data_IF_672593082104
#
_entry.id   IF_672593082104
#
_cell.length_a   1.000
_cell.length_b   1.000
_cell.length_c   1.000
_cell.angle_alpha   90.00
_cell.angle_beta   90.00
_cell.angle_gamma   90.00
#
_symmetry.space_group_name_H-M   'P 1'
#
loop_
_entity.id
_entity.type
_entity.pdbx_description
1 polymer ?
#
# COMPACT_ATOMS: atom_id res chain seq x y z
N UNK A 1 43.30 -32.10 -3.10
CA UNK A 1 41.81 -31.22 -3.10
C UNK A 1 40.82 -31.81 -2.16
N UNK A 2 40.46 -31.37 -1.28
CA UNK A 2 39.48 -31.69 0.06
C UNK A 2 38.46 -30.51 -0.20
N UNK A 3 37.53 -31.41 -0.38
CA UNK A 3 36.38 -30.67 -0.52
C UNK A 3 35.33 -30.45 0.79
N UNK A 4 35.58 -29.62 1.38
CA UNK A 4 34.44 -28.93 2.56
C UNK A 4 33.19 -29.27 2.84
N UNK A 5 32.58 -30.66 2.64
CA UNK A 5 30.98 -30.38 3.01
C UNK A 5 30.18 -29.60 3.65
N UNK A 6 29.94 -28.92 3.29
CA UNK A 6 28.68 -27.66 4.17
C UNK A 6 27.84 -28.83 4.80
N UNK A 7 27.51 -28.41 6.06
CA UNK A 7 26.36 -29.42 6.74
C UNK A 7 25.32 -28.49 6.70
N UNK A 8 24.12 -29.92 6.06
CA UNK A 8 22.97 -29.73 5.66
C UNK A 8 22.12 -28.53 6.65
N UNK A 9 22.47 -29.11 8.35
CA UNK A 9 21.65 -27.88 8.98
C UNK A 9 21.75 -26.25 9.16
N UNK A 10 22.95 -26.01 8.26
CA UNK A 10 23.19 -24.22 7.62
C UNK A 10 22.03 -23.87 6.56
N UNK A 11 22.01 -24.94 6.23
CA UNK A 11 21.02 -24.27 4.96
C UNK A 11 19.69 -24.12 5.19
N UNK A 12 19.24 -25.56 5.82
CA UNK A 12 18.03 -24.99 6.64
C UNK A 12 17.56 -23.73 7.42
N UNK A 13 18.78 -23.25 8.25
CA UNK A 13 18.36 -22.22 9.12
C UNK A 13 18.16 -20.93 8.47
N UNK A 14 18.96 -20.80 7.33
CA UNK A 14 19.37 -19.74 6.12
C UNK A 14 17.73 -19.17 5.99
N UNK A 15 17.24 -20.51 5.01
CA UNK A 15 15.70 -20.62 4.70
C UNK A 15 14.39 -20.00 5.37
N UNK A 16 14.56 -20.52 6.84
CA UNK A 16 13.65 -20.51 8.26
C UNK A 16 13.64 -18.78 8.67
N UNK A 17 14.90 -18.16 8.29
CA UNK A 17 14.88 -16.76 9.08
C UNK A 17 14.55 -16.26 7.45
N UNK A 18 14.79 -16.20 6.20
CA UNK A 18 14.18 -15.51 5.65
C UNK A 18 12.40 -15.89 5.41
N UNK A 19 12.12 -17.02 5.61
CA UNK A 19 10.26 -17.13 5.67
C UNK A 19 9.91 -16.44 6.97
N UNK A 20 10.90 -16.11 7.56
CA UNK A 20 10.20 -15.37 9.40
C UNK A 20 9.88 -13.95 8.81
N UNK A 21 11.10 -13.39 7.71
CA UNK A 21 10.98 -12.23 7.22
C UNK A 21 9.74 -11.86 6.34
N UNK A 22 8.85 -13.02 6.09
CA UNK A 22 7.80 -12.90 4.96
C UNK A 22 6.28 -13.56 5.28
N UNK A 23 6.14 -14.39 6.73
CA UNK A 23 5.14 -14.37 6.65
C UNK A 23 4.59 -14.10 7.78
N UNK A 24 3.41 -13.22 8.29
CA UNK A 24 2.61 -13.15 8.82
C UNK A 24 1.37 -13.93 7.60
N UNK A 25 1.48 -14.60 7.17
CA UNK A 25 0.45 -15.16 6.13
C UNK A 25 -0.78 -14.63 6.40
N UNK A 26 -1.69 -13.19 6.68
CA UNK A 26 -2.70 -13.32 6.60
C UNK A 26 -3.29 -13.74 5.84
N UNK A 27 -4.24 -14.45 6.10
CA UNK A 27 -5.27 -15.35 5.39
C UNK A 27 -5.84 -14.73 4.48
N UNK A 28 -5.51 -13.86 3.33
CA UNK A 28 -7.12 -13.36 2.73
C UNK A 28 -8.30 -14.24 2.65
N UNK A 29 -9.58 -13.91 2.07
CA UNK A 29 -10.56 -14.84 2.64
C UNK A 29 -11.49 -14.07 0.95
N UNK A 30 -11.87 -15.18 0.23
CA UNK A 30 -12.53 -14.88 -0.75
C UNK A 30 -14.12 -15.13 -0.08
N UNK A 31 -14.29 -13.69 0.03
CA UNK A 31 -15.94 -13.30 0.53
C UNK A 31 -17.10 -13.51 -1.23
N UNK A 32 -18.22 -13.82 -0.78
CA UNK A 32 -19.13 -13.73 -1.79
C UNK A 32 -20.29 -12.92 -1.91
N UNK A 33 -20.69 -12.27 -0.56
CA UNK A 33 -21.50 -11.63 -0.25
C UNK A 33 -20.45 -10.28 0.61
N UNK A 34 -21.35 -8.84 0.54
CA UNK A 34 -20.70 -7.76 0.87
C UNK A 34 -22.02 -8.31 2.92
N UNK A 35 -23.17 -9.31 2.87
CA UNK A 35 -23.62 -9.34 4.01
C UNK A 35 -22.78 -10.37 4.66
N UNK A 36 -21.89 -11.45 3.96
CA UNK A 36 -20.66 -11.83 5.18
C UNK A 36 -19.64 -10.97 6.04
N UNK A 37 -19.71 -10.01 5.11
CA UNK A 37 -18.61 -8.80 5.73
C UNK A 37 -19.45 -8.13 7.02
N UNK A 38 -20.62 -7.53 6.24
CA UNK A 38 -21.42 -6.66 7.70
C UNK A 38 -21.33 -8.06 9.03
N UNK A 39 -21.84 -9.03 8.57
CA UNK A 39 -22.14 -10.24 10.12
C UNK A 39 -20.96 -10.18 10.16
N UNK A 40 -19.61 -10.73 10.21
CA UNK A 40 -18.43 -10.48 10.69
C UNK A 40 -18.69 -9.54 11.60
N UNK A 41 -18.21 -8.55 11.38
CA UNK A 41 -17.99 -7.18 12.00
C UNK A 41 -18.91 -6.74 12.98
N UNK A 42 -20.36 -6.53 12.73
CA UNK A 42 -21.27 -6.59 13.96
C UNK A 42 -21.06 -8.06 14.70
N UNK A 43 -20.87 -9.16 14.57
CA UNK A 43 -20.89 -10.38 15.61
C UNK A 43 -19.41 -9.82 16.10
N UNK A 44 -18.21 -9.25 15.52
CA UNK A 44 -17.16 -8.80 16.62
C UNK A 44 -17.43 -7.74 17.40
N UNK A 45 -18.61 -7.09 17.31
CA UNK A 45 -18.62 -5.33 17.40
C UNK A 45 -17.76 -4.36 17.31
N UNK A 46 -17.35 -4.79 15.60
CA UNK A 46 -16.31 -3.82 15.31
C UNK A 46 -17.39 -2.47 14.52
N UNK A 47 -16.83 -1.23 14.71
CA UNK A 47 -17.60 0.01 13.97
C UNK A 47 -16.02 0.19 13.56
N UNK A 48 -15.98 0.33 12.19
CA UNK A 48 -14.60 1.36 11.04
C UNK A 48 -14.52 2.51 11.46
N UNK A 49 -15.78 3.22 11.87
CA UNK A 49 -15.47 5.27 12.39
C UNK A 49 -15.09 4.78 13.65
N UNK A 50 -15.02 3.80 14.66
CA UNK A 50 -14.61 4.02 15.91
C UNK A 50 -13.84 2.71 16.08
N UNK A 51 -12.77 2.79 15.33
CA UNK A 51 -11.93 1.50 15.28
C UNK A 51 -10.99 1.58 16.03
N UNK A 52 -10.79 0.79 17.27
CA UNK A 52 -9.53 0.82 18.48
C UNK A 52 -8.45 0.06 17.82
N UNK A 53 -7.31 0.23 18.56
CA UNK A 53 -6.28 -0.46 18.01
C UNK A 53 -5.99 -1.57 18.23
N UNK A 54 -7.01 -1.91 19.51
CA UNK A 54 -6.83 -3.52 19.55
C UNK A 54 -7.94 -4.50 19.23
N UNK A 55 -8.46 -3.98 17.81
CA UNK A 55 -9.50 -5.11 17.11
C UNK A 55 -9.10 -4.61 15.57
N UNK A 56 -7.65 -4.36 15.37
CA UNK A 56 -7.04 -4.12 14.38
C UNK A 56 -6.27 -5.84 14.02
N UNK A 57 -6.06 -6.77 15.03
CA UNK A 57 -5.95 -7.93 14.26
C UNK A 57 -7.46 -8.95 14.35
N UNK A 58 -8.59 -8.31 14.65
CA UNK A 58 -9.65 -8.59 14.48
C UNK A 58 -10.14 -8.30 12.78
N UNK A 59 -9.56 -7.39 12.40
CA UNK A 59 -9.91 -6.98 10.69
C UNK A 59 -9.32 -8.24 9.98
N UNK A 60 -10.45 -8.52 8.52
CA UNK A 60 -9.91 -9.58 7.82
C UNK A 60 -9.54 -8.93 6.24
N UNK A 61 -8.67 -9.30 5.70
CA UNK A 61 -8.02 -8.77 4.73
C UNK A 61 -8.85 -9.46 3.38
N UNK A 62 -9.59 -9.23 2.54
CA UNK A 62 -10.27 -9.51 1.15
C UNK A 62 -9.44 -9.69 -0.03
N UNK A 63 -9.98 -11.04 -1.12
CA UNK A 63 -8.87 -11.25 -1.87
C UNK A 63 -9.78 -10.45 -2.89
N UNK A 64 -10.96 -10.00 -3.07
CA UNK A 64 -11.63 -9.11 -4.27
C UNK A 64 -13.09 -8.69 -3.38
N UNK A 65 -13.11 -7.57 -4.26
CA UNK A 65 -15.13 -7.32 -3.79
C UNK A 65 -15.94 -8.05 -4.26
N UNK A 66 -17.23 -8.39 -3.00
CA UNK A 66 -17.84 -9.13 -3.52
C UNK A 66 -18.74 -8.71 -4.66
N UNK A 67 -19.16 -10.11 -5.42
CA UNK A 67 -19.87 -9.76 -6.63
C UNK A 67 -21.42 -8.68 -6.61
N UNK A 68 -22.12 -9.15 -5.36
CA UNK A 68 -23.16 -8.19 -5.19
C UNK A 68 -23.13 -7.22 -4.57
N UNK A 69 -21.53 -6.55 -3.94
CA UNK A 69 -21.41 -4.86 -3.68
C UNK A 69 -22.16 -3.73 -4.26
N UNK A 70 -22.11 -4.45 -5.78
CA UNK A 70 -22.73 -2.78 -6.66
C UNK A 70 -24.28 -2.88 -6.72
N UNK A 71 -24.96 -4.29 -6.27
CA UNK A 71 -26.34 -4.01 -5.45
C UNK A 71 -26.77 -3.12 -4.07
N UNK A 72 -25.46 -3.02 -3.07
CA UNK A 72 -26.21 -2.58 -2.36
C UNK A 72 -26.05 -1.04 -2.50
N UNK A 73 -27.83 -0.64 -1.76
CA UNK A 73 -28.41 0.41 -2.34
C UNK A 73 -27.79 1.60 -1.00
N UNK A 74 -28.07 1.13 -0.25
CA UNK A 74 -28.01 1.63 1.08
C UNK A 74 -26.18 2.50 1.24
N UNK A 75 -26.29 3.60 0.69
CA UNK A 75 -24.92 4.51 0.84
C UNK A 75 -23.99 4.62 1.69
N UNK A 76 -24.76 5.31 2.85
CA UNK A 76 -24.18 4.97 4.70
C UNK A 76 -23.43 3.36 4.55
N UNK A 77 -24.51 2.37 4.45
CA UNK A 77 -23.71 0.83 4.73
C UNK A 77 -22.72 0.68 3.49
N UNK A 78 -23.01 1.08 2.25
CA UNK A 78 -21.28 0.69 1.30
C UNK A 78 -20.34 1.41 1.17
N UNK A 79 -20.41 2.62 2.43
CA UNK A 79 -19.19 3.57 2.71
C UNK A 79 -18.44 2.21 3.70
N UNK A 80 -19.18 2.05 4.41
CA UNK A 80 -18.80 1.23 5.59
C UNK A 80 -18.42 -0.15 5.06
N UNK A 81 -18.71 -0.88 4.81
CA UNK A 81 -18.68 -2.09 3.91
C UNK A 81 -16.99 -1.81 2.96
N UNK A 82 -17.26 -0.74 2.15
CA UNK A 82 -15.57 -0.19 1.33
C UNK A 82 -14.55 0.19 2.83
N UNK A 83 -14.99 0.51 3.71
CA UNK A 83 -13.55 0.96 4.22
C UNK A 83 -13.57 -0.45 5.38
N UNK A 84 -14.44 -1.38 5.44
CA UNK A 84 -13.58 -2.75 6.04
C UNK A 84 -13.35 -3.32 4.99
N UNK A 85 -13.36 -3.48 3.59
CA UNK A 85 -12.32 -4.10 2.76
C UNK A 85 -11.10 -3.27 2.54
N UNK A 86 -10.92 -1.73 2.00
CA UNK A 86 -9.84 -1.22 2.10
C UNK A 86 -9.06 -1.07 3.16
N UNK A 87 -9.34 -0.34 4.53
CA UNK A 87 -8.52 -0.23 5.23
C UNK A 87 -7.61 -0.97 5.93
N UNK A 88 -7.74 -2.68 5.99
CA UNK A 88 -7.30 -3.65 6.59
C UNK A 88 -6.02 -3.72 5.60
N UNK A 89 -6.30 -3.42 4.04
CA UNK A 89 -5.02 -3.93 3.03
C UNK A 89 -4.05 -2.67 3.39
N UNK A 90 -4.52 -1.92 2.68
CA UNK A 90 -3.86 -0.34 3.25
C UNK A 90 -3.05 -0.77 4.51
N UNK A 91 -3.89 -0.86 6.21
CA UNK A 91 -3.08 -1.08 7.10
C UNK A 91 -1.89 -2.12 6.81
N UNK A 92 -2.43 -2.98 6.67
CA UNK A 92 -1.29 -4.02 6.06
C UNK A 92 -0.06 -4.03 5.42
N UNK A 93 -0.28 -3.43 4.90
CA UNK A 93 0.51 -3.00 3.14
C UNK A 93 1.67 -1.62 3.92
N UNK A 94 1.43 -1.16 5.09
CA UNK A 94 1.92 -0.18 5.59
C UNK A 94 3.03 -0.58 6.63
N UNK A 95 2.44 -1.49 7.33
CA UNK A 95 3.15 -2.51 8.70
C UNK A 95 4.29 -3.16 7.84
N UNK A 96 3.71 -3.72 6.53
CA UNK A 96 5.15 -4.61 5.87
C UNK A 96 6.02 -3.02 5.04
N UNK A 97 5.94 -2.44 4.89
CA UNK A 97 6.49 -1.20 4.73
C UNK A 97 7.37 -0.53 5.77
N UNK A 98 7.00 -0.60 7.15
CA UNK A 98 7.36 -0.29 8.77
C UNK A 98 8.76 -1.31 8.95
N UNK A 99 8.21 -2.27 8.73
CA UNK A 99 9.00 -3.54 8.88
C UNK A 99 10.35 -3.59 7.97
N UNK A 100 10.48 -2.93 6.78
CA UNK A 100 11.38 -3.26 5.42
C UNK A 100 12.00 -1.45 6.63
N UNK A 101 11.15 -0.45 6.68
CA UNK A 101 11.78 0.70 6.93
C UNK A 101 13.01 0.15 8.40
N UNK A 102 12.41 -0.08 9.57
CA UNK A 102 12.81 -0.74 10.22
C UNK A 102 14.35 -1.62 9.99
N UNK A 103 14.65 -2.52 9.13
CA UNK A 103 15.52 -2.92 8.85
C UNK A 103 16.95 -1.79 8.32
N UNK A 104 16.55 -1.02 7.82
CA UNK A 104 17.32 0.27 6.85
C UNK A 104 17.73 0.74 8.37
N UNK A 105 17.04 1.06 8.78
CA UNK A 105 17.35 2.16 10.14
C UNK A 105 18.52 1.25 11.40
N UNK A 106 17.92 0.30 11.23
CA UNK A 106 18.85 -0.90 12.02
C UNK A 106 20.25 -1.33 11.73
N UNK A 107 20.45 -1.20 10.10
CA UNK A 107 21.64 -1.26 9.40
C UNK A 107 21.99 -0.16 9.36
N UNK A 108 21.67 1.22 9.04
CA UNK A 108 22.41 2.43 9.67
C UNK A 108 22.64 2.73 10.82
N UNK A 109 22.10 1.88 11.85
CA UNK A 109 22.53 1.90 13.21
C UNK A 109 24.18 1.25 13.58
N UNK A 110 24.54 0.43 13.05
CA UNK A 110 25.75 -0.28 12.66
C UNK A 110 26.76 0.08 12.10
N UNK A 111 26.53 1.42 10.91
CA UNK A 111 27.71 1.99 10.49
C UNK A 111 27.26 2.32 9.33
N UNK A 112 28.54 2.67 8.08
CA UNK A 112 28.69 2.49 7.08
C UNK A 112 27.82 1.35 5.81
N UNK A 113 27.50 1.23 4.90
CA UNK A 113 27.50 0.49 4.07
C UNK A 113 28.53 -0.52 4.04
N UNK A 114 30.03 -0.36 4.19
CA UNK A 114 31.10 -1.24 4.13
C UNK A 114 31.07 -1.66 5.30
N UNK A 115 30.67 -1.21 6.52
CA UNK A 115 30.87 -2.05 7.84
C UNK A 115 29.56 -3.13 7.91
N UNK A 116 29.02 -3.68 6.93
CA UNK A 116 27.87 -4.47 7.11
C UNK A 116 28.45 -5.90 6.76
N UNK A 117 27.98 -6.95 7.77
CA UNK A 117 28.10 -8.20 7.14
C UNK A 117 27.46 -8.90 5.87
N UNK A 118 27.69 -9.78 5.29
CA UNK A 118 27.05 -10.10 3.93
C UNK A 118 25.60 -10.62 3.91
N UNK A 119 24.82 -11.23 5.39
CA UNK A 119 23.66 -10.83 5.49
C UNK A 119 22.69 -9.95 5.48
N UNK A 120 23.08 -8.46 5.82
CA UNK A 120 22.98 -7.32 5.76
C UNK A 120 23.52 -7.02 4.15
N UNK A 121 24.35 -7.11 4.12
CA UNK A 121 24.54 -6.07 2.50
C UNK A 121 23.21 -6.88 1.71
N UNK A 122 23.42 -8.18 1.92
CA UNK A 122 22.42 -8.79 0.87
C UNK A 122 20.92 -8.26 1.13
N UNK A 123 20.42 -8.10 2.28
CA UNK A 123 18.89 -7.70 2.31
C UNK A 123 19.05 -6.68 2.24
N UNK A 124 20.12 -5.28 2.01
CA UNK A 124 19.96 -4.08 1.64
C UNK A 124 20.13 -3.70 0.14
N UNK A 125 21.06 -4.55 -0.75
CA UNK A 125 20.65 -4.84 -2.16
C UNK A 125 19.51 -5.20 -2.45
N UNK A 126 18.53 -6.35 -2.07
CA UNK A 126 16.90 -6.64 -2.14
C UNK A 126 15.97 -5.78 -1.81
N UNK A 127 16.50 -4.91 -0.85
CA UNK A 127 15.25 -3.55 -0.66
C UNK A 127 15.92 -2.16 -1.54
N UNK A 128 17.34 -2.19 -1.86
CA UNK A 128 17.48 -0.92 -2.63
C UNK A 128 16.92 -1.45 -3.99
N UNK A 129 17.05 -2.55 -4.82
CA UNK A 129 16.61 -2.79 -6.17
C UNK A 129 15.00 -2.93 -6.17
N UNK A 130 14.26 -3.47 -4.87
CA UNK A 130 12.67 -3.04 -4.81
C UNK A 130 12.07 -1.79 -4.62
N UNK A 131 12.83 -0.81 -3.70
CA UNK A 131 12.79 0.42 -4.08
C UNK A 131 13.12 1.57 -5.67
N UNK A 132 14.08 0.99 -6.55
CA UNK A 132 14.18 1.56 -7.93
C UNK A 132 15.77 2.26 -7.26
N UNK A 133 16.52 2.48 -6.56
CA UNK A 133 17.76 2.79 -6.41
C UNK A 133 18.59 1.83 -6.44
N UNK A 134 20.05 2.16 -6.84
CA UNK A 134 21.28 2.03 -7.85
C UNK A 134 22.11 1.71 -5.76
N UNK A 135 22.69 0.75 -6.04
CA UNK A 135 23.53 -0.02 -5.18
C UNK A 135 24.98 0.09 -5.55
N UNK A 136 25.48 1.08 -4.33
CA UNK A 136 27.11 0.66 -4.39
C UNK A 136 27.40 0.93 -2.94
N UNK A 137 28.61 0.56 -2.69
CA UNK A 137 29.40 0.35 -1.47
C UNK A 137 29.81 1.49 -0.84
N UNK A 138 30.13 2.61 -1.97
CA UNK A 138 30.91 3.77 -1.96
C UNK A 138 29.13 5.03 -1.56
N UNK A 139 28.36 4.94 -1.75
CA UNK A 139 26.64 5.89 -1.33
C UNK A 139 26.72 5.67 -0.52
N UNK A 140 26.95 6.85 0.30
CA UNK A 140 27.01 7.67 1.73
C UNK A 140 25.54 7.95 1.51
N UNK A 141 24.98 8.16 1.13
CA UNK A 141 23.50 8.37 1.06
C UNK A 141 22.69 7.42 0.86
N UNK A 142 23.22 6.32 0.52
CA UNK A 142 21.77 5.56 0.19
C UNK A 142 20.93 5.45 1.49
N UNK A 143 21.30 5.13 2.86
CA UNK A 143 19.94 5.28 3.49
C UNK A 143 19.14 6.03 3.59
N UNK A 144 20.04 7.40 3.32
CA UNK A 144 19.15 8.88 3.29
C UNK A 144 17.83 8.26 2.19
N UNK A 145 18.56 7.80 1.38
CA UNK A 145 17.33 8.06 -0.45
C UNK A 145 16.33 6.58 -0.09
N UNK A 146 16.81 5.44 -0.08
CA UNK A 146 15.91 4.43 0.91
C UNK A 146 14.87 5.23 2.00
N UNK A 147 15.66 5.60 2.84
CA UNK A 147 14.48 6.11 3.96
C UNK A 147 13.40 7.06 3.33
N UNK A 148 13.63 8.11 2.39
CA UNK A 148 12.85 9.03 2.06
C UNK A 148 11.97 7.92 1.01
N UNK A 149 12.32 6.78 0.08
CA UNK A 149 11.36 5.70 -0.20
C UNK A 149 10.51 4.74 0.53
N UNK A 150 11.22 4.21 1.14
CA UNK A 150 10.89 2.81 2.16
C UNK A 150 10.02 4.21 3.11
N UNK A 151 9.03 4.30 3.05
CA UNK A 151 7.84 5.04 4.02
C UNK A 151 6.57 5.00 3.74
N UNK A 152 5.78 5.15 5.00
CA UNK A 152 4.16 4.64 4.76
C UNK A 152 3.61 5.54 4.18
N UNK A 153 2.46 5.18 3.68
CA UNK A 153 1.85 6.79 2.71
C UNK A 153 -0.08 6.39 4.17
N UNK A 154 -0.10 7.99 4.42
CA UNK A 154 -1.09 8.14 4.46
C UNK A 154 -2.58 7.33 4.87
N UNK A 155 -2.87 7.01 5.84
CA UNK A 155 -4.26 5.36 5.44
C UNK A 155 -5.12 6.51 4.91
N UNK A 156 -5.42 7.66 5.65
CA UNK A 156 -6.47 8.85 4.97
C UNK A 156 -6.38 9.04 3.39
N UNK A 157 -4.74 9.81 2.80
CA UNK A 157 -5.13 9.61 2.20
C UNK A 157 -4.92 8.55 0.91
N UNK A 158 -4.49 7.73 1.14
CA UNK A 158 -4.74 5.85 0.29
C UNK A 158 -5.98 5.78 0.48
N UNK A 159 -7.16 5.54 1.35
CA UNK A 159 -9.05 5.78 1.58
C UNK A 159 -9.09 6.62 0.44
N UNK A 160 -8.84 7.80 0.75
CA UNK A 160 -9.38 9.03 0.14
C UNK A 160 -9.48 8.79 -1.77
N UNK A 161 -7.81 8.29 -2.35
CA UNK A 161 -7.53 7.82 -3.67
C UNK A 161 -8.29 6.72 -3.96
N UNK A 162 -8.33 5.81 -2.96
CA UNK A 162 -9.00 4.28 -3.49
C UNK A 162 -10.37 4.87 -3.76
N UNK A 163 -11.31 5.56 -2.92
CA UNK A 163 -12.52 6.07 -3.03
C UNK A 163 -13.46 6.82 -4.46
N UNK A 164 -11.89 7.77 -4.39
CA UNK A 164 -11.83 8.40 -5.98
C UNK A 164 -11.75 7.36 -7.47
N UNK A 165 -10.97 6.58 -7.09
CA UNK A 165 -10.61 5.78 -8.22
C UNK A 165 -11.02 4.74 -8.62
N UNK A 166 -11.74 3.92 -7.64
CA UNK A 166 -12.85 2.64 -7.61
C UNK A 166 -13.94 3.29 -8.06
N UNK A 167 -14.71 4.20 -7.48
CA UNK A 167 -16.27 4.72 -6.77
C UNK A 167 -16.49 4.02 -5.89
N UNK A 168 -15.93 3.97 -5.03
CA UNK A 168 -16.59 2.97 -3.83
C UNK A 168 -16.49 1.73 -3.88
N UNK A 169 -15.21 0.84 -4.76
CA UNK A 169 -15.26 0.00 -5.09
C UNK A 169 -16.43 -0.25 -6.12
N UNK A 170 -16.91 0.30 -7.04
CA UNK A 170 -17.98 0.15 -7.40
C UNK A 170 -17.89 0.23 -9.71
N UNK A 171 -16.71 0.54 -9.31
CA UNK A 171 -15.76 0.83 -11.00
C UNK A 171 -15.71 -1.00 -11.19
N UNK A 172 -16.00 -0.65 -12.53
CA UNK A 172 -15.62 -2.35 -13.37
C UNK A 172 -14.68 -2.93 -13.17
N UNK A 173 -13.71 -1.91 -13.21
CA UNK A 173 -11.96 -2.20 -12.99
C UNK A 173 -11.59 -2.78 -11.51
N UNK A 174 -12.57 -2.03 -10.55
CA UNK A 174 -12.59 -2.69 -9.00
C UNK A 174 -13.18 -3.69 -8.91
N UNK A 175 -14.41 -4.40 -9.42
CA UNK A 175 -15.12 -5.70 -9.33
C UNK A 175 -14.49 -6.71 -10.17
N UNK A 176 -13.98 -6.84 -11.50
CA UNK A 176 -13.58 -7.21 -12.36
C UNK A 176 -12.31 -7.74 -12.37
N UNK A 177 -11.32 -6.48 -11.78
CA UNK A 177 -9.71 -6.31 -11.85
C UNK A 177 -9.01 -6.13 -10.63
N UNK A 178 -9.74 -6.11 -9.53
CA UNK A 178 -9.32 -5.76 -8.13
C UNK A 178 -8.32 -4.43 -8.57
N UNK A 179 -8.99 -3.64 -8.98
CA UNK A 179 -7.73 -2.00 -9.69
C UNK A 179 -8.68 -1.45 -8.69
N UNK A 180 -8.48 -1.52 -7.26
CA UNK A 180 -9.19 0.34 -6.78
C UNK A 180 -7.92 1.32 -6.33
N UNK A 181 -6.84 1.80 -7.10
CA UNK A 181 -6.54 2.53 -7.64
C UNK A 181 -6.42 3.28 -9.32
N UNK A 182 -6.21 2.14 -10.06
CA UNK A 182 -6.91 2.60 -11.62
C UNK A 182 -5.55 2.79 -12.46
N UNK A 183 -4.14 2.14 -11.82
CA UNK A 183 -3.10 1.94 -12.48
C UNK A 183 -3.16 1.41 -13.72
N UNK A 184 -2.94 1.78 -14.91
CA UNK A 184 -2.48 1.40 -16.29
C UNK A 184 -1.22 0.33 -16.52
N UNK A 185 -1.07 -0.21 -17.40
CA UNK A 185 -1.09 -1.28 -18.34
C UNK A 185 -0.32 -0.87 -19.22
N UNK A 186 0.84 -1.08 -20.23
CA UNK A 186 0.52 -1.01 -21.66
C UNK A 186 0.20 -2.68 -21.89
N UNK A 187 0.67 -3.24 -21.24
CA UNK A 187 0.23 -5.10 -21.76
C UNK A 187 -1.17 -5.30 -21.46
N UNK A 188 -1.88 -5.21 -22.76
CA UNK A 188 -3.42 -5.56 -22.73
C UNK A 188 -3.88 -6.66 -22.24
N UNK A 189 -3.28 -8.14 -22.17
CA UNK A 189 -3.01 -8.82 -22.02
C UNK A 189 -3.49 -8.93 -20.33
N UNK A 190 -2.83 -8.20 -19.76
CA UNK A 190 -2.42 -7.90 -18.10
C UNK A 190 -3.79 -6.26 -17.83
N UNK A 191 -4.37 -6.38 -18.57
CA UNK A 191 -5.81 -4.91 -18.02
C UNK A 191 -6.57 -5.26 -18.79
N UNK A 192 -7.28 -4.56 -18.41
CA UNK A 192 -9.12 -4.03 -18.74
C UNK A 192 -9.16 -2.74 -19.67
N UNK A 193 -9.58 -3.33 -20.71
CA UNK A 193 -9.37 -1.64 -21.53
C UNK A 193 -10.76 -0.90 -21.23
N UNK A 194 -10.23 0.25 -21.19
CA UNK A 194 -11.75 1.19 -20.94
C UNK A 194 -12.33 1.45 -22.05
N UNK A 195 -14.24 1.12 -21.79
CA UNK A 195 -15.26 1.08 -22.91
C UNK A 195 -15.43 2.08 -23.58
N UNK A 196 -14.18 3.51 -23.39
CA UNK A 196 -14.68 5.14 -23.89
C UNK A 196 -13.28 5.51 -24.37
N UNK A 197 -11.96 4.27 -23.86
CA UNK A 197 -11.23 4.41 -24.68
C UNK A 197 -10.93 5.19 -26.08
N UNK A 198 -10.22 6.21 -26.11
CA UNK A 198 -10.00 7.45 -27.32
C UNK A 198 -9.22 5.84 -28.27
N UNK A 199 -9.51 6.68 -29.68
CA UNK A 199 -8.77 4.83 -30.41
C UNK A 199 -7.18 5.61 -30.38
N UNK A 200 -6.28 6.38 -30.30
CA UNK A 200 -4.99 6.12 -30.56
C UNK A 200 -4.36 5.85 -29.48
N UNK A 201 -5.21 5.64 -28.03
CA UNK A 201 -4.82 5.22 -26.88
C UNK A 201 -4.56 3.47 -26.84
N UNK A 202 -3.29 3.40 -26.33
CA UNK A 202 -2.94 1.87 -26.41
C UNK A 202 -3.27 1.41 -24.56
N UNK A 203 -2.92 2.20 -23.56
CA UNK A 203 -3.30 1.75 -22.09
C UNK A 203 -4.47 0.92 -21.59
N UNK A 204 -4.39 0.38 -20.89
CA UNK A 204 -5.23 -0.69 -20.48
C UNK A 204 -4.98 -0.26 -18.88
N UNK A 205 -6.51 -0.24 -17.96
CA UNK A 205 -6.47 -0.60 -16.49
C UNK A 205 -5.89 -1.97 -15.85
N UNK A 206 -4.83 -2.10 -15.52
CA UNK A 206 -4.20 -2.83 -14.45
C UNK A 206 -5.06 -4.09 -14.07
N UNK A 207 -4.96 -5.39 -14.40
CA UNK A 207 -5.80 -6.38 -13.42
C UNK A 207 -4.80 -7.09 -12.59
N UNK A 208 -5.10 -7.49 -11.61
CA UNK A 208 -4.49 -8.10 -9.98
C UNK A 208 -5.42 -9.58 -9.64
N UNK A 209 -4.61 -10.13 -9.07
CA UNK A 209 -5.37 -11.49 -8.85
C UNK A 209 -5.51 -10.91 -7.10
N UNK A 210 -5.51 -10.08 -6.78
CA UNK A 210 -6.10 -9.95 -5.33
C UNK A 210 -6.13 -8.48 -4.93
N UNK A 211 -7.00 -7.93 -4.75
CA UNK A 211 -6.78 -6.77 -3.89
C UNK A 211 -5.76 -5.92 -3.49
N UNK A 212 -5.20 -6.88 -2.53
CA UNK A 212 -3.80 -6.22 -1.58
C UNK A 212 -2.62 -6.12 -2.68
N UNK A 213 -2.76 -6.46 -3.92
CA UNK A 213 -1.29 -6.56 -4.77
C UNK A 213 -2.01 -4.72 -5.54
N UNK A 214 -3.11 -4.22 -5.54
CA UNK A 214 -3.30 -3.06 -6.03
C UNK A 214 -2.94 -2.00 -5.43
N UNK A 215 -3.42 -2.63 -3.85
CA UNK A 215 -3.33 -1.84 -2.72
C UNK A 215 -1.29 -1.24 -2.85
N UNK A 216 -0.60 -2.89 -3.06
CA UNK A 216 0.64 -3.04 -2.76
C UNK A 216 1.53 -2.06 -4.13
N UNK A 217 0.99 -2.24 -5.27
CA UNK A 217 1.48 -1.60 -6.15
C UNK A 217 0.82 -0.09 -6.62
N UNK A 218 -0.19 0.42 -5.89
CA UNK A 218 0.01 1.52 -5.28
C UNK A 218 1.02 2.46 -4.50
N UNK A 219 0.74 2.10 -3.39
CA UNK A 219 1.80 2.16 -2.49
C UNK A 219 3.17 1.91 -2.95
N UNK A 220 3.57 0.88 -3.58
CA UNK A 220 5.24 1.23 -4.71
C UNK A 220 4.74 2.39 -5.29
N UNK A 221 4.26 2.55 -6.29
CA UNK A 221 4.34 3.68 -7.38
C UNK A 221 4.56 5.05 -6.49
N UNK A 222 3.68 5.28 -5.39
CA UNK A 222 4.22 6.69 -4.88
C UNK A 222 5.18 6.47 -4.06
N UNK A 223 6.00 5.45 -4.09
CA UNK A 223 6.67 5.81 -2.62
C UNK A 223 8.04 5.65 -3.88
N UNK A 224 8.08 5.17 -5.61
CA UNK A 224 9.51 4.81 -6.43
C UNK A 224 8.90 6.02 -7.26
N UNK A 225 8.05 5.96 -8.10
CA UNK A 225 8.24 6.94 -9.11
C UNK A 225 8.45 8.09 -9.09
N UNK A 226 8.83 8.98 -10.07
CA UNK A 226 9.59 10.22 -10.10
C UNK A 226 8.57 11.13 -9.93
N UNK A 227 7.59 11.49 -10.07
CA UNK A 227 6.56 12.56 -10.34
C UNK A 227 6.04 12.73 -8.30
N UNK A 228 6.07 11.53 -7.86
CA UNK A 228 5.76 11.73 -6.49
C UNK A 228 7.24 12.07 -5.80
N UNK A 229 8.10 12.66 -6.20
CA UNK A 229 9.04 12.91 -5.53
C UNK A 229 9.51 13.85 -4.70
N UNK A 230 8.75 15.13 -4.62
CA UNK A 230 7.82 16.36 -3.72
C UNK A 230 7.44 15.57 -2.88
N UNK A 231 6.30 14.87 -2.91
CA UNK A 231 5.63 14.63 -1.93
C UNK A 231 6.53 13.29 -0.78
N UNK A 232 7.29 12.55 -1.45
CA UNK A 232 8.34 12.30 -0.93
C UNK A 232 8.94 12.76 0.39
N UNK A 233 9.86 13.95 -0.49
CA UNK A 233 10.81 15.42 0.13
C UNK A 233 9.84 15.56 1.28
N UNK A 234 8.45 16.33 1.20
CA UNK A 234 7.63 16.72 2.34
C UNK A 234 6.92 15.89 3.33
N UNK A 235 6.62 14.87 2.85
CA UNK A 235 6.61 13.48 3.81
C UNK A 235 7.15 13.26 5.20
N UNK A 236 8.70 13.18 4.34
CA UNK A 236 9.85 13.02 5.24
C UNK A 236 10.18 14.39 6.87
N UNK A 237 9.44 15.47 5.68
CA UNK A 237 9.51 16.44 6.59
C UNK A 237 8.78 16.66 7.67
N UNK A 238 7.30 16.97 7.23
CA UNK A 238 6.06 16.52 8.01
C UNK A 238 5.99 15.61 9.29
N UNK A 239 6.46 14.29 8.88
CA UNK A 239 7.05 13.23 9.73
C UNK A 239 7.59 13.20 11.19
N UNK A 240 8.22 14.65 11.14
CA UNK A 240 9.35 15.16 12.18
C UNK A 240 8.62 15.75 13.18
N UNK A 241 7.10 16.58 12.52
CA UNK A 241 6.94 17.81 12.91
C UNK A 241 5.57 17.67 13.74
N UNK A 242 4.81 16.20 13.60
CA UNK A 242 3.84 15.75 14.39
C UNK A 242 2.52 15.91 14.04
N UNK A 243 1.98 16.68 13.20
CA UNK A 243 0.87 17.35 13.15
C UNK A 243 -0.02 16.49 11.94
N UNK A 244 -0.63 15.73 12.34
CA UNK A 244 -1.20 15.12 11.25
C UNK A 244 -2.22 14.85 10.22
N UNK A 245 -3.14 15.99 10.75
CA UNK A 245 -4.46 16.63 9.32
C UNK A 245 -3.67 17.56 8.74
N UNK A 246 -3.25 18.61 8.97
CA UNK A 246 -2.75 19.47 8.22
C UNK A 246 -1.24 19.10 7.34
N UNK A 247 -0.20 17.79 7.89
CA UNK A 247 0.37 17.38 7.05
C UNK A 247 -0.08 16.47 6.14
N UNK A 248 -1.31 15.81 6.00
CA UNK A 248 -1.86 15.28 5.18
C UNK A 248 -2.51 15.78 3.95
N UNK A 249 -3.19 17.30 4.15
CA UNK A 249 -3.48 18.46 3.34
C UNK A 249 -2.17 18.82 2.54
N UNK A 250 -1.31 18.72 2.93
CA UNK A 250 0.17 19.43 2.24
C UNK A 250 0.33 18.23 1.44
N UNK A 251 0.48 17.52 2.05
CA UNK A 251 0.69 15.80 1.12
C UNK A 251 -0.68 15.92 -0.13
N UNK A 252 -1.63 16.26 0.40
CA UNK A 252 -2.80 15.81 -1.15
C UNK A 252 -2.88 16.82 -2.08
N UNK A 253 -2.02 17.83 -1.86
CA UNK A 253 -1.88 19.16 -2.82
C UNK A 253 -0.48 18.42 -4.06
N UNK A 254 -0.14 18.20 -3.56
CA UNK A 254 1.17 17.19 -4.09
C UNK A 254 1.47 16.03 -4.64
N UNK A 255 -0.26 15.69 -4.84
CA UNK A 255 -0.48 14.62 -5.94
C UNK A 255 -1.18 15.02 -7.48
N UNK A 256 -1.53 16.28 -7.46
CA UNK A 256 -1.94 16.59 -8.72
C UNK A 256 -1.06 16.21 -9.82
N UNK A 257 -0.38 15.53 -9.64
CA UNK A 257 0.29 14.27 -11.28
C UNK A 257 -0.20 13.25 -10.87
N UNK A 258 -1.29 12.81 -10.39
CA UNK A 258 -1.71 11.68 -10.16
C UNK A 258 -2.70 11.69 -11.44
N UNK A 259 -3.30 12.38 -11.76
CA UNK A 259 -4.46 12.34 -12.45
C UNK A 259 -4.35 13.62 -13.29
N UNK A 260 -4.66 13.22 -15.05
CA UNK A 260 -4.30 14.08 -16.26
C UNK A 260 -5.09 15.53 -15.57
N UNK A 261 -5.89 15.38 -15.14
CA UNK A 261 -6.72 16.84 -14.66
C UNK A 261 -6.33 17.58 -13.21
N UNK A 262 -4.97 17.58 -12.76
CA UNK A 262 -4.27 17.99 -12.25
C UNK A 262 -4.83 18.67 -10.87
N UNK A 263 -4.96 19.85 -10.75
CA UNK A 263 -5.70 20.46 -9.79
C UNK A 263 -6.83 19.98 -9.37
N UNK A 264 -7.96 19.71 -10.07
CA UNK A 264 -9.60 19.44 -10.09
C UNK A 264 -9.36 17.91 -9.03
N UNK A 265 -8.58 17.07 -9.97
CA UNK A 265 -8.18 15.73 -8.49
C UNK A 265 -8.16 16.26 -7.17
N UNK A 266 -6.65 17.20 -6.98
CA UNK A 266 -6.63 17.70 -5.59
C UNK A 266 -7.87 18.06 -4.74
N UNK A 267 -8.62 19.34 -5.83
CA UNK A 267 -9.82 19.56 -5.13
C UNK A 267 -10.84 18.36 -4.72
N UNK A 268 -10.89 17.61 -5.44
CA UNK A 268 -12.09 16.09 -5.26
C UNK A 268 -11.32 15.74 -4.26
N UNK A 269 -10.31 15.17 -4.20
CA UNK A 269 -9.69 14.44 -3.11
C UNK A 269 -10.05 14.89 -1.89
N UNK A 270 -9.31 16.46 -1.28
CA UNK A 270 -9.78 17.44 -0.64
C UNK A 270 -11.41 17.51 -0.38
N UNK A 271 -12.09 17.36 -0.88
CA UNK A 271 -13.63 17.25 -0.54
C UNK A 271 -13.79 15.58 0.21
N UNK A 272 -13.70 14.63 -0.69
CA UNK A 272 -13.62 12.88 -0.05
C UNK A 272 -12.83 13.18 1.07
N UNK A 273 -11.74 13.67 1.24
CA UNK A 273 -11.20 13.71 2.36
C UNK A 273 -12.33 14.11 3.88
N UNK A 274 -12.72 15.95 3.57
CA UNK A 274 -13.46 16.27 4.79
C UNK A 274 -15.00 15.30 4.76
N UNK A 275 -15.48 15.24 3.54
CA UNK A 275 -16.29 14.37 3.65
C UNK A 275 -16.85 13.25 4.43
N UNK A 276 -15.78 12.62 4.45
CA UNK A 276 -15.93 11.09 4.83
C UNK A 276 -15.15 11.33 6.40
N UNK A 277 -14.34 12.25 6.69
CA UNK A 277 -13.92 12.39 8.25
C UNK A 277 -12.40 11.36 8.54
N UNK A 278 -11.28 11.43 6.85
CA UNK A 278 -10.87 10.65 6.42
C UNK A 278 -9.60 10.61 7.56
N UNK A 279 -9.38 11.41 8.16
CA UNK A 279 -8.40 11.37 8.95
C UNK A 279 -8.19 11.12 10.41
N UNK A 280 -9.78 10.55 10.71
CA UNK A 280 -9.69 9.64 11.89
C UNK A 280 -8.87 7.97 11.61
N UNK A 281 -8.74 8.12 10.15
CA UNK A 281 -7.96 6.79 10.35
C UNK A 281 -6.39 6.87 10.73
N UNK A 282 -5.80 7.69 10.38
CA UNK A 282 -4.41 7.58 10.75
C UNK A 282 -3.89 7.72 11.99
N UNK A 283 -4.97 8.13 12.85
CA UNK A 283 -4.67 7.83 14.37
C UNK A 283 -4.71 6.74 15.11
N UNK A 284 -4.97 5.69 14.56
CA UNK A 284 -5.13 4.24 14.84
C UNK A 284 -3.68 3.47 15.14
N UNK A 285 -3.45 3.65 15.81
CA UNK A 285 -1.66 2.60 15.65
C UNK A 285 -1.93 1.68 16.93
#
# INVERSE_FOLDING_TARGET
MKYVLLKPKLIFLVLLVISCLFSTQSFSENVKSWKEIDRYYKKNNIDVYNLQASEIEKLKSYETIPDNFATLEDVQKKKEIFFLIAYPLIHKNNEDIKQERKIIIDMEKKGSIKDLNSEDLNSLKIITKKYKLEFTLEDKYLYKKLKQRVNVIPVSLALGQAIIESGWGQSRFAIEGNALYGQWTFDQQEGLIPEKRDPDKTHAVKKFDKLEDSVRSYMYNINTHMAYYEFRVIRRITDRIGAMDENVRIKIKLLAAYAEIGKKYVDKLELVFDSNNLSEFDGIN
#
